data_IF_698693536690
#
_entry.id   IF_698693536690
#
_cell.length_a   1.000
_cell.length_b   1.000
_cell.length_c   1.000
_cell.angle_alpha   90.00
_cell.angle_beta   90.00
_cell.angle_gamma   90.00
#
_symmetry.space_group_name_H-M   'P 1'
#
loop_
_entity.id
_entity.type
_entity.pdbx_description
1 polymer ?
#
# COMPACT_ATOMS: atom_id res chain seq x y z
N UNK A 1 3.33 18.50 19.45
CA UNK A 1 3.88 17.42 18.03
C UNK A 1 3.42 16.37 17.47
N UNK A 2 2.75 15.83 18.07
CA UNK A 2 2.69 14.44 17.55
C UNK A 2 1.36 14.09 16.79
N UNK A 3 0.14 15.38 16.68
CA UNK A 3 -0.84 14.75 16.02
C UNK A 3 -0.64 14.36 14.88
N UNK A 4 0.32 15.65 13.77
CA UNK A 4 0.35 15.28 12.05
C UNK A 4 0.90 14.03 12.22
N UNK A 5 1.96 13.57 13.10
CA UNK A 5 2.44 11.84 13.05
C UNK A 5 1.70 10.94 12.95
N UNK A 6 0.31 11.26 14.03
CA UNK A 6 -0.68 10.28 14.17
C UNK A 6 -1.49 10.33 13.01
N UNK A 7 -2.32 11.51 12.80
CA UNK A 7 -2.97 11.42 11.34
C UNK A 7 -2.09 11.00 9.87
N UNK A 8 -0.97 10.91 9.85
CA UNK A 8 -0.43 10.33 8.53
C UNK A 8 -0.12 8.80 9.24
N UNK A 9 0.05 8.06 9.88
CA UNK A 9 -0.23 6.60 10.73
C UNK A 9 -1.50 6.27 10.07
N UNK A 10 -2.53 6.85 10.67
CA UNK A 10 -4.29 6.76 10.59
C UNK A 10 -4.40 6.47 9.04
N UNK A 11 -3.27 7.54 8.69
CA UNK A 11 -4.09 7.35 6.91
C UNK A 11 -3.45 5.90 6.75
N UNK A 12 -2.34 5.79 6.74
CA UNK A 12 -1.39 3.99 6.53
C UNK A 12 -2.31 3.09 6.51
N UNK A 13 -2.41 3.20 8.24
CA UNK A 13 -3.18 1.97 8.82
C UNK A 13 -4.62 1.68 8.28
N UNK A 14 -5.53 2.98 7.66
CA UNK A 14 -6.86 2.79 7.18
C UNK A 14 -7.44 2.48 8.75
N UNK A 15 -7.20 2.68 9.80
CA UNK A 15 -8.06 2.95 10.72
C UNK A 15 -6.99 3.94 11.96
N UNK A 16 -8.09 3.64 12.71
CA UNK A 16 -8.07 4.45 14.40
C UNK A 16 -6.12 3.65 14.59
N UNK A 17 -5.41 4.29 14.66
CA UNK A 17 -3.79 3.99 15.63
C UNK A 17 -4.41 3.28 16.96
N UNK A 18 -3.63 2.42 17.50
CA UNK A 18 -4.26 1.73 18.75
C UNK A 18 -3.64 2.63 20.15
N UNK A 19 -4.15 3.06 21.23
CA UNK A 19 -4.03 4.25 22.24
C UNK A 19 -2.83 4.67 22.50
N UNK A 20 -1.86 2.98 22.51
CA UNK A 20 -0.76 3.32 23.47
C UNK A 20 0.58 4.19 21.84
N UNK A 21 0.16 4.02 20.73
CA UNK A 21 1.00 4.62 19.96
C UNK A 21 1.04 5.97 19.90
N UNK A 22 -0.66 6.67 20.63
CA UNK A 22 0.02 8.59 20.75
C UNK A 22 0.85 8.59 21.61
N UNK A 23 1.34 7.75 22.53
CA UNK A 23 2.39 8.16 23.72
C UNK A 23 3.68 7.93 23.28
N UNK A 24 4.02 7.39 22.28
CA UNK A 24 5.67 7.24 21.55
C UNK A 24 5.90 8.57 21.07
N UNK A 25 6.98 8.86 21.23
CA UNK A 25 7.69 9.78 20.40
C UNK A 25 7.24 10.02 18.81
N UNK A 26 7.57 11.44 18.50
CA UNK A 26 6.77 11.50 16.98
C UNK A 26 8.09 11.13 15.99
N UNK A 27 8.95 10.83 16.24
CA UNK A 27 10.21 10.19 15.41
C UNK A 27 9.86 8.83 15.13
N UNK A 28 9.51 7.93 15.82
CA UNK A 28 8.75 6.75 16.24
C UNK A 28 7.62 6.61 15.73
N UNK A 29 6.75 7.06 15.88
CA UNK A 29 5.77 7.04 14.81
C UNK A 29 5.68 7.87 13.56
N UNK A 30 6.38 8.05 12.88
CA UNK A 30 6.70 8.84 11.66
C UNK A 30 7.73 7.21 11.54
N UNK A 31 8.58 6.61 11.71
CA UNK A 31 9.12 5.69 11.24
C UNK A 31 8.21 4.19 10.70
N UNK A 32 7.14 4.09 11.50
CA UNK A 32 5.90 3.94 11.56
C UNK A 32 5.36 3.82 10.33
N UNK A 33 4.69 5.05 10.19
CA UNK A 33 3.97 5.52 9.08
C UNK A 33 4.40 4.73 7.94
N UNK A 34 6.26 5.56 7.70
CA UNK A 34 7.07 5.14 6.58
C UNK A 34 6.82 3.59 6.06
N UNK A 35 7.39 3.21 7.16
CA UNK A 35 7.26 1.53 7.07
C UNK A 35 5.87 0.66 6.48
N UNK A 36 4.86 1.57 6.97
CA UNK A 36 3.49 0.85 6.51
C UNK A 36 3.27 1.23 5.05
N UNK A 37 3.88 2.51 4.74
CA UNK A 37 3.50 2.85 3.19
C UNK A 37 4.66 1.90 2.33
N UNK A 38 5.80 2.31 2.63
CA UNK A 38 6.77 1.13 1.81
C UNK A 38 5.87 -0.36 1.77
N UNK A 39 5.35 -1.19 2.66
CA UNK A 39 4.55 -2.22 2.74
C UNK A 39 3.87 -2.73 1.74
N UNK A 40 2.71 -1.18 1.71
CA UNK A 40 1.73 -0.94 0.75
C UNK A 40 2.21 -1.16 -0.44
N UNK A 41 3.26 -0.25 -0.99
CA UNK A 41 3.76 0.36 -2.02
C UNK A 41 4.23 -1.47 -2.35
N UNK A 42 5.24 -2.56 -1.56
CA UNK A 42 5.49 -3.51 -1.91
C UNK A 42 4.53 -4.43 -2.88
N UNK A 43 3.33 -4.74 -1.56
CA UNK A 43 2.49 -5.45 -1.81
C UNK A 43 2.03 -4.74 -3.51
N UNK A 44 1.57 -3.79 -3.40
CA UNK A 44 0.67 -2.88 -4.65
C UNK A 44 1.69 -3.54 -5.68
N UNK A 45 2.86 -3.49 -5.71
CA UNK A 45 3.67 -4.13 -6.76
C UNK A 45 3.39 -5.28 -7.29
N UNK A 46 3.50 -6.43 -6.09
CA UNK A 46 3.40 -7.54 -5.91
C UNK A 46 1.96 -8.12 -6.87
N UNK A 47 1.06 -7.19 -6.17
CA UNK A 47 0.11 -7.46 -7.11
C UNK A 47 -0.07 -7.11 -8.46
N UNK A 48 0.73 -6.22 -9.25
CA UNK A 48 0.65 -5.99 -10.24
C UNK A 48 1.28 -6.93 -11.38
N UNK A 49 2.56 -7.74 -10.62
CA UNK A 49 3.43 -8.60 -11.16
C UNK A 49 2.56 -9.65 -11.18
N UNK A 50 1.81 -10.63 -10.51
CA UNK A 50 1.00 -11.38 -10.32
C UNK A 50 0.30 -11.60 -11.32
N UNK A 51 -0.87 -9.73 -11.23
CA UNK A 51 -1.54 -9.93 -12.31
C UNK A 51 -0.87 -9.88 -14.09
N UNK A 52 -0.20 -9.26 -13.96
CA UNK A 52 0.65 -9.48 -15.52
C UNK A 52 1.65 -10.71 -15.68
N UNK A 53 1.48 -11.45 -14.54
CA UNK A 53 1.62 -13.21 -14.95
C UNK A 53 0.46 -13.55 -15.34
N UNK A 54 -0.35 -13.14 -14.69
CA UNK A 54 -1.80 -14.12 -14.77
C UNK A 54 -2.59 -13.44 -16.22
N UNK A 55 -1.84 -12.77 -17.12
CA UNK A 55 -2.30 -12.76 -18.69
C UNK A 55 -1.53 -13.40 -19.05
N UNK A 56 -0.62 -13.94 -18.60
CA UNK A 56 0.47 -15.43 -19.98
C UNK A 56 -0.98 -16.26 -20.10
N UNK A 57 -1.77 -16.36 -19.24
CA UNK A 57 -2.39 -17.19 -19.79
C UNK A 57 -3.84 -17.32 -20.21
N UNK A 58 -3.90 -15.64 -20.73
CA UNK A 58 -5.23 -15.09 -21.86
C UNK A 58 -3.97 -15.44 -23.16
N UNK A 59 -4.61 -15.64 -24.21
CA UNK A 59 -4.63 -16.06 -25.72
C UNK A 59 -3.87 -14.54 -26.35
N UNK A 60 -2.55 -14.45 -27.09
CA UNK A 60 -2.42 -13.68 -27.34
C UNK A 60 -3.15 -12.21 -27.79
N UNK A 61 -4.17 -12.82 -28.45
CA UNK A 61 -4.80 -11.83 -29.39
C UNK A 61 -5.77 -10.90 -28.48
N UNK A 62 -6.19 -11.55 -27.00
CA UNK A 62 -6.92 -10.73 -26.05
C UNK A 62 -6.20 -10.05 -24.96
N UNK A 63 -5.10 -10.36 -24.99
CA UNK A 63 -3.99 -9.86 -24.15
C UNK A 63 -3.76 -8.44 -24.08
N UNK A 64 -3.80 -7.41 -25.22
CA UNK A 64 -3.82 -6.35 -24.67
C UNK A 64 -4.83 -5.39 -24.45
N UNK A 65 -6.29 -5.91 -25.14
CA UNK A 65 -7.60 -5.57 -24.50
C UNK A 65 -7.78 -6.20 -23.18
N UNK A 66 -7.62 -7.13 -22.60
CA UNK A 66 -7.87 -7.38 -21.09
C UNK A 66 -6.63 -6.54 -20.11
N UNK A 67 -5.36 -6.73 -20.51
CA UNK A 67 -4.53 -5.54 -20.16
C UNK A 67 -5.00 -4.42 -19.73
N UNK A 68 -5.40 -3.64 -20.67
CA UNK A 68 -6.20 -1.94 -20.55
C UNK A 68 -7.56 -1.89 -19.99
N UNK A 69 -8.03 -3.31 -19.50
CA UNK A 69 -8.94 -3.10 -18.37
C UNK A 69 -8.72 -3.34 -16.70
N UNK A 70 -7.89 -4.21 -16.86
CA UNK A 70 -7.11 -4.36 -15.33
C UNK A 70 -6.58 -3.28 -15.12
N UNK A 71 -5.67 -2.91 -15.80
CA UNK A 71 -4.81 -1.58 -15.52
C UNK A 71 -4.75 -0.19 -15.53
N UNK A 72 -6.19 -0.22 -15.58
CA UNK A 72 -6.57 1.10 -15.97
C UNK A 72 -6.39 2.20 -14.89
#
# INVERSE_FOLDING_TARGET
MNTRAVEQLKTELGAEPPEGVASLAPEHIERLATALRRERERRAAGLGEAAEDALKLVPALARGPVRRILFR
#
